data_IF_526032745279
#
_entry.id   IF_526032745279
#
_cell.length_a   1.000
_cell.length_b   1.000
_cell.length_c   1.000
_cell.angle_alpha   90.00
_cell.angle_beta   90.00
_cell.angle_gamma   90.00
#
_symmetry.space_group_name_H-M   'P 1'
#
loop_
_entity.id
_entity.type
_entity.pdbx_description
1 polymer ?
#
# COMPACT_ATOMS: atom_id res chain seq x y z
N UNK A 1 -8.00 13.28 -12.88
CA UNK A 1 -6.68 13.25 -12.04
C UNK A 1 -5.66 14.52 -12.20
N UNK A 2 -5.13 14.95 -11.47
CA UNK A 2 -4.15 16.08 -12.13
C UNK A 2 -2.56 15.26 -11.71
N UNK A 3 -1.66 14.90 -12.90
CA UNK A 3 -0.44 14.39 -12.96
C UNK A 3 0.49 15.24 -12.17
N UNK A 4 1.37 15.60 -11.44
CA UNK A 4 2.31 16.81 -11.42
C UNK A 4 3.43 15.95 -11.59
N UNK A 5 4.55 15.98 -12.17
CA UNK A 5 5.81 15.32 -12.74
C UNK A 5 7.19 16.20 -11.97
N UNK A 6 6.73 17.14 -11.51
CA UNK A 6 7.99 17.73 -10.84
C UNK A 6 8.95 17.94 -11.80
N UNK A 7 10.00 17.50 -10.91
CA UNK A 7 11.33 17.15 -11.76
C UNK A 7 11.82 15.94 -11.62
N UNK A 8 11.12 14.80 -12.27
CA UNK A 8 10.87 13.22 -12.34
C UNK A 8 11.54 13.56 -14.12
N UNK A 9 12.20 12.50 -14.49
CA UNK A 9 12.54 12.18 -15.69
C UNK A 9 12.21 11.15 -15.70
N UNK A 10 11.90 11.04 -17.42
CA UNK A 10 10.67 10.20 -18.33
C UNK A 10 11.42 8.74 -17.70
N UNK A 11 12.89 8.82 -17.38
CA UNK A 11 12.69 7.04 -17.07
C UNK A 11 12.23 6.96 -15.85
N UNK A 12 11.94 7.59 -15.00
CA UNK A 12 11.64 7.71 -13.43
C UNK A 12 9.78 7.20 -13.86
N UNK A 13 9.35 8.30 -15.04
CA UNK A 13 8.33 7.73 -15.11
C UNK A 13 7.67 6.41 -15.40
N UNK A 14 8.74 5.92 -16.49
CA UNK A 14 8.28 4.76 -17.13
C UNK A 14 8.96 3.86 -15.92
N UNK A 15 9.81 3.93 -15.04
CA UNK A 15 10.17 2.79 -14.46
C UNK A 15 8.40 2.83 -12.87
N UNK A 16 8.47 3.73 -12.64
CA UNK A 16 7.09 4.31 -12.19
C UNK A 16 5.95 3.24 -12.64
N UNK A 17 5.32 3.50 -13.92
CA UNK A 17 4.39 2.82 -14.64
C UNK A 17 4.41 1.28 -14.65
N UNK A 18 5.97 0.70 -14.88
CA UNK A 18 6.18 -0.71 -14.79
C UNK A 18 5.76 -1.13 -13.41
N UNK A 19 6.37 -0.21 -12.51
CA UNK A 19 5.86 -0.85 -10.77
C UNK A 19 4.31 -0.80 -10.89
N UNK A 20 3.58 -0.06 -11.64
CA UNK A 20 2.07 -0.43 -11.07
C UNK A 20 1.52 -1.06 -12.21
N UNK A 21 2.14 -1.53 -13.30
CA UNK A 21 1.33 -2.76 -13.87
C UNK A 21 1.19 -3.75 -13.77
N UNK A 22 2.49 -4.17 -12.68
CA UNK A 22 3.10 -5.24 -13.06
C UNK A 22 2.04 -5.90 -11.62
N UNK A 23 2.14 -5.38 -10.85
CA UNK A 23 0.88 -6.14 -10.22
C UNK A 23 -0.89 -6.07 -10.40
N UNK A 24 -1.36 -5.04 -11.24
CA UNK A 24 -2.51 -5.09 -11.99
C UNK A 24 -2.43 -6.75 -12.84
N UNK A 25 -1.50 -6.70 -13.55
CA UNK A 25 -1.16 -8.20 -14.46
C UNK A 25 -0.96 -9.52 -13.79
N UNK A 26 -0.41 -9.68 -12.46
CA UNK A 26 -0.77 -10.23 -11.79
C UNK A 26 -2.09 -10.50 -11.02
N UNK A 27 -2.99 -9.62 -10.62
CA UNK A 27 -4.07 -9.55 -10.39
C UNK A 27 -4.86 -10.11 -11.01
N UNK A 28 -4.86 -9.61 -12.13
CA UNK A 28 -5.70 -10.35 -13.82
C UNK A 28 -5.64 -11.73 -13.76
N UNK A 29 -4.20 -12.20 -13.93
CA UNK A 29 -3.60 -13.74 -13.52
C UNK A 29 -4.59 -14.80 -12.53
N UNK A 30 -4.45 -13.85 -11.27
CA UNK A 30 -5.00 -14.36 -9.78
C UNK A 30 -6.46 -14.60 -10.13
N UNK A 31 -7.54 -13.84 -10.51
CA UNK A 31 -8.71 -14.22 -11.14
C UNK A 31 -8.56 -15.32 -11.92
N UNK A 32 -8.11 -15.44 -12.85
CA UNK A 32 -8.15 -16.74 -13.48
C UNK A 32 -7.89 -18.05 -12.84
N UNK A 33 -6.69 -18.12 -12.28
CA UNK A 33 -6.20 -18.91 -11.21
C UNK A 33 -7.44 -19.69 -9.79
N UNK A 34 -8.20 -18.54 -9.35
CA UNK A 34 -9.47 -18.78 -8.66
C UNK A 34 -10.32 -19.57 -9.40
N UNK A 35 -10.63 -18.95 -10.38
CA UNK A 35 -11.71 -19.44 -10.73
C UNK A 35 -11.29 -21.11 -11.46
N UNK A 36 -9.94 -21.56 -11.65
CA UNK A 36 -9.61 -22.75 -11.96
C UNK A 36 -9.37 -24.06 -10.65
N UNK A 37 -9.41 -22.94 -9.27
CA UNK A 37 -9.57 -23.67 -8.40
C UNK A 37 -8.26 -24.17 -7.93
N UNK A 38 -7.02 -23.35 -8.61
CA UNK A 38 -5.64 -23.24 -8.27
C UNK A 38 -5.31 -22.66 -7.29
N UNK A 39 -6.03 -21.26 -6.74
CA UNK A 39 -5.84 -20.80 -5.52
C UNK A 39 -7.37 -20.68 -5.01
N UNK A 40 -6.97 -20.88 -3.67
CA UNK A 40 -8.39 -20.69 -2.84
C UNK A 40 -8.93 -18.98 -1.82
N UNK A 41 -8.01 -18.54 -1.86
CA UNK A 41 -8.33 -17.50 -0.99
C UNK A 41 -7.62 -16.25 -1.88
N UNK A 42 -7.62 -14.58 -2.16
CA UNK A 42 -7.36 -13.74 -2.77
C UNK A 42 -7.87 -12.55 -2.63
N UNK A 43 -7.29 -11.27 -1.92
CA UNK A 43 -7.72 -10.36 -1.62
C UNK A 43 -7.17 -9.38 -2.55
N UNK A 44 -7.99 -8.98 -3.50
CA UNK A 44 -7.56 -8.01 -4.39
C UNK A 44 -7.20 -6.41 -3.95
N UNK A 45 -5.94 -6.06 -4.25
CA UNK A 45 -5.85 -4.44 -4.52
C UNK A 45 -5.67 -4.26 -5.48
N UNK A 46 -6.83 -4.17 -6.56
CA UNK A 46 -7.10 -3.61 -7.96
C UNK A 46 -7.57 -2.53 -7.41
N UNK A 47 -7.58 -1.40 -8.23
CA UNK A 47 -7.74 -0.24 -7.73
C UNK A 47 -7.14 0.66 -6.74
N UNK A 48 -6.15 0.06 -6.03
CA UNK A 48 -5.28 0.75 -5.06
C UNK A 48 -3.78 0.31 -5.10
N UNK A 49 -3.34 -0.03 -6.07
CA UNK A 49 -1.95 -0.25 -6.73
C UNK A 49 -0.89 0.81 -6.25
N UNK A 50 -1.53 2.16 -6.61
CA UNK A 50 -0.39 3.13 -6.95
C UNK A 50 -0.19 3.71 -5.34
N UNK A 51 -0.71 3.25 -4.20
CA UNK A 51 -0.22 3.34 -2.83
C UNK A 51 0.70 2.14 -2.49
N UNK A 52 0.47 1.20 -2.91
CA UNK A 52 1.39 0.17 -2.30
C UNK A 52 3.31 0.17 -2.94
N UNK A 53 2.67 0.73 -4.33
CA UNK A 53 3.73 0.48 -5.02
C UNK A 53 4.96 2.44 -5.25
N UNK A 54 3.82 3.10 -4.61
CA UNK A 54 4.41 4.46 -4.31
C UNK A 54 5.36 4.51 -2.97
N UNK A 55 4.53 3.58 -2.10
CA UNK A 55 5.40 3.94 -0.72
C UNK A 55 6.78 3.20 -1.07
N UNK A 56 6.86 1.71 -1.90
CA UNK A 56 7.40 1.18 -2.03
C UNK A 56 9.24 1.57 -2.91
N UNK A 57 8.65 2.30 -4.00
CA UNK A 57 9.10 3.21 -5.02
C UNK A 57 10.46 3.93 -3.75
N UNK A 58 9.51 4.42 -3.14
CA UNK A 58 10.61 5.37 -2.17
C UNK A 58 11.06 4.63 -0.66
N UNK A 59 10.69 3.69 -0.70
CA UNK A 59 11.64 3.34 0.22
C UNK A 59 13.09 2.44 0.08
N UNK A 60 14.16 2.82 0.88
CA UNK A 60 15.05 2.10 0.57
C UNK A 60 15.40 0.63 0.83
N UNK A 61 15.94 -0.30 0.19
CA UNK A 61 15.84 -1.95 -0.20
C UNK A 61 16.01 -2.24 1.21
N UNK A 62 16.36 -1.39 2.04
CA UNK A 62 17.19 -2.40 3.49
C UNK A 62 16.31 -1.82 4.63
N UNK A 63 15.59 -0.67 3.81
CA UNK A 63 14.18 -0.19 4.93
C UNK A 63 12.79 -1.41 4.84
N UNK A 64 12.02 -0.78 6.48
CA UNK A 64 11.61 -2.36 6.72
C UNK A 64 9.97 -1.79 6.14
N UNK A 65 9.30 -2.46 5.65
CA UNK A 65 8.17 -2.46 5.24
C UNK A 65 6.83 -3.40 5.57
N UNK A 66 5.41 -3.11 6.44
CA UNK A 66 4.91 -3.55 6.77
C UNK A 66 3.32 -3.44 6.25
N UNK A 67 3.24 -4.83 4.99
CA UNK A 67 2.19 -4.82 4.48
C UNK A 67 0.93 -5.06 4.81
N UNK A 68 -0.38 -5.37 4.55
CA UNK A 68 -1.54 -5.74 4.52
C UNK A 68 -1.82 -6.91 3.25
N UNK A 69 -2.86 -7.21 3.65
CA UNK A 69 -3.47 -8.26 2.61
C UNK A 69 -3.61 -7.91 1.50
N UNK A 70 -3.79 -6.76 0.82
CA UNK A 70 -3.80 -6.27 -0.56
C UNK A 70 -2.44 -5.47 -1.38
N UNK A 71 -1.53 -5.10 -0.31
CA UNK A 71 -0.24 -4.48 -0.99
C UNK A 71 0.50 -5.58 -1.42
N UNK A 72 -0.17 -6.23 -2.71
CA UNK A 72 0.91 -6.64 -3.73
C UNK A 72 2.16 -6.03 -4.38
N UNK A 73 1.94 -4.29 -4.37
CA UNK A 73 2.91 -3.47 -4.80
C UNK A 73 3.99 -3.87 -4.13
N UNK A 74 4.23 -3.82 -2.32
CA UNK A 74 5.06 -4.13 -1.84
C UNK A 74 5.71 -5.07 -2.33
N UNK A 75 5.83 -6.03 -2.52
CA UNK A 75 6.11 -7.58 -2.97
C UNK A 75 6.99 -7.69 -4.28
N UNK A 76 6.14 -6.84 -4.92
CA UNK A 76 6.58 -7.09 -6.66
C UNK A 76 7.62 -5.68 -6.30
N UNK A 77 7.82 -4.52 -6.03
CA UNK A 77 8.72 -3.83 -5.69
C UNK A 77 9.70 -3.88 -5.11
N UNK A 78 9.57 -4.83 -4.26
CA UNK A 78 10.55 -5.65 -3.46
C UNK A 78 12.08 -6.79 -4.28
N UNK A 79 11.24 -6.66 -5.63
CA UNK A 79 11.86 -7.64 -6.84
C UNK A 79 11.95 -8.93 -6.17
N UNK A 80 10.50 -9.29 -5.47
CA UNK A 80 10.86 -10.90 -5.17
C UNK A 80 10.56 -11.74 -6.18
N UNK A 81 11.21 -13.28 -6.52
CA UNK A 81 10.95 -13.60 -7.79
C UNK A 81 9.73 -14.12 -7.29
N UNK A 82 8.88 -13.85 -9.14
CA UNK A 82 7.51 -14.48 -9.42
C UNK A 82 7.14 -15.70 -8.78
N UNK A 83 7.98 -16.37 -9.42
CA UNK A 83 8.21 -17.89 -8.87
C UNK A 83 7.86 -18.67 -7.45
N UNK A 84 8.34 -17.81 -6.70
CA UNK A 84 8.39 -18.31 -5.00
C UNK A 84 7.17 -17.23 -4.74
N UNK A 85 6.52 -16.10 -5.17
CA UNK A 85 5.40 -15.21 -4.66
C UNK A 85 4.03 -16.60 -5.10
N UNK A 86 4.29 -16.74 -6.69
CA UNK A 86 3.25 -17.80 -7.26
C UNK A 86 3.36 -19.50 -6.37
N UNK A 87 4.57 -19.86 -5.72
CA UNK A 87 4.55 -20.86 -5.27
C UNK A 87 4.08 -20.85 -3.82
N UNK A 88 4.20 -19.32 -2.66
CA UNK A 88 3.85 -19.44 -1.77
C UNK A 88 2.20 -18.83 -2.10
N UNK A 89 1.35 -18.45 -3.00
CA UNK A 89 -0.36 -18.57 -3.09
C UNK A 89 -0.59 -19.77 -3.65
N UNK A 90 0.31 -20.21 -3.89
CA UNK A 90 -0.84 -22.13 -4.30
C UNK A 90 -0.38 -22.66 -2.93
N UNK A 91 0.24 -22.28 -1.73
CA UNK A 91 0.49 -23.31 -0.99
C UNK A 91 1.86 -24.17 -1.62
N UNK A 92 2.69 -24.45 -2.28
CA UNK A 92 3.87 -24.96 -2.44
C UNK A 92 5.27 -25.48 -2.10
N UNK A 93 5.53 -25.97 -1.51
CA UNK A 93 6.90 -26.66 -0.88
C UNK A 93 8.15 -25.22 -1.36
N UNK A 94 8.07 -24.82 -2.63
CA UNK A 94 9.09 -23.14 -2.57
C UNK A 94 8.92 -22.41 -2.34
N UNK A 95 7.18 -22.08 -1.97
CA UNK A 95 6.95 -20.58 -0.98
C UNK A 95 7.58 -20.33 0.52
N UNK A 96 7.31 -19.43 0.97
CA UNK A 96 8.17 -19.20 2.16
C UNK A 96 7.56 -19.40 3.32
N UNK A 97 6.76 -20.02 3.92
CA UNK A 97 5.58 -20.75 4.32
C UNK A 97 5.62 -22.72 3.75
N UNK A 98 6.55 -22.63 3.23
CA UNK A 98 6.13 -24.37 2.89
C UNK A 98 4.52 -24.69 3.05
N UNK A 99 4.09 -24.19 2.08
CA UNK A 99 2.45 -24.09 2.48
C UNK A 99 1.87 -24.57 3.27
N UNK A 100 2.41 -24.28 4.59
CA UNK A 100 1.44 -23.79 6.20
C UNK A 100 0.76 -22.60 6.09
N UNK A 101 1.32 -21.27 5.02
CA UNK A 101 -0.01 -20.66 5.19
C UNK A 101 0.07 -20.11 3.65
N UNK A 102 -0.96 -19.24 3.29
CA UNK A 102 -1.17 -18.66 2.05
C UNK A 102 -0.86 -17.38 1.96
N UNK A 103 -1.69 -16.65 0.88
CA UNK A 103 -1.31 -14.86 -0.08
C UNK A 103 -0.62 -14.63 0.71
N UNK A 104 -0.57 -13.49 1.41
CA UNK A 104 0.38 -12.52 2.09
C UNK A 104 0.70 -12.94 3.52
N UNK A 105 0.51 -13.87 4.13
CA UNK A 105 0.54 -14.16 5.47
C UNK A 105 2.13 -14.94 5.55
N UNK A 106 2.99 -13.76 5.44
CA UNK A 106 4.45 -14.54 5.56
C UNK A 106 5.55 -12.68 5.36
N UNK A 107 6.33 -12.95 6.19
CA UNK A 107 7.93 -12.26 6.12
C UNK A 107 8.68 -13.09 5.79
N UNK A 108 9.83 -11.80 5.38
CA UNK A 108 10.73 -12.08 4.67
C UNK A 108 12.09 -11.42 5.18
N UNK A 109 13.20 -11.43 6.27
CA UNK A 109 14.41 -10.84 6.03
C UNK A 109 15.08 -10.46 5.22
N UNK A 110 15.00 -10.93 4.40
CA UNK A 110 15.92 -10.60 2.68
C UNK A 110 15.20 -9.50 1.94
N UNK A 111 13.99 -9.57 1.80
CA UNK A 111 13.06 -8.13 1.40
C UNK A 111 12.78 -7.34 2.00
N UNK A 112 13.14 -6.97 3.57
CA UNK A 112 12.59 -6.42 4.86
C UNK A 112 11.28 -6.04 4.63
N UNK A 113 10.16 -7.31 4.38
CA UNK A 113 9.05 -7.39 4.97
C UNK A 113 8.72 -7.92 6.25
N UNK A 114 8.23 -7.50 7.01
CA UNK A 114 7.79 -8.15 7.94
C UNK A 114 6.13 -8.79 7.48
N UNK A 115 6.07 -9.61 7.91
CA UNK A 115 4.80 -10.66 8.21
C UNK A 115 3.20 -9.79 8.30
N UNK A 116 2.24 -9.31 7.36
CA UNK A 116 1.02 -9.48 7.80
C UNK A 116 0.25 -10.02 9.08
N UNK A 117 0.05 -9.02 9.88
CA UNK A 117 -1.13 -10.20 10.91
C UNK A 117 -2.64 -9.64 10.23
N UNK A 118 -2.97 -10.99 10.88
CA UNK A 118 -4.50 -11.38 10.23
C UNK A 118 -5.65 -10.00 11.26
N UNK A 119 -5.29 -9.84 12.44
CA UNK A 119 -5.65 -9.00 12.97
C UNK A 119 -4.86 -7.23 12.99
N UNK A 120 -5.87 -6.42 12.01
CA UNK A 120 -4.91 -5.38 11.54
C UNK A 120 -5.00 -4.40 12.78
N UNK A 121 -3.95 -3.49 12.81
CA UNK A 121 -3.58 -3.11 14.46
C UNK A 121 -2.36 -3.38 15.20
N UNK A 122 -1.81 -4.72 15.67
CA UNK A 122 -0.33 -5.24 16.16
C UNK A 122 0.67 -4.56 15.41
N UNK A 123 0.46 -4.37 13.98
CA UNK A 123 1.86 -4.45 13.30
C UNK A 123 2.63 -2.69 13.40
N UNK A 124 1.40 -2.01 14.14
CA UNK A 124 1.78 -0.41 13.85
C UNK A 124 2.46 -0.74 15.49
N UNK A 125 2.56 -0.99 16.40
CA UNK A 125 3.46 -1.09 17.49
C UNK A 125 4.60 -1.95 16.97
N UNK A 126 4.24 -2.91 16.30
CA UNK A 126 5.84 -3.17 15.47
C UNK A 126 6.84 -2.47 14.51
N UNK A 127 6.07 -2.00 13.62
CA UNK A 127 6.68 -0.48 13.22
C UNK A 127 7.50 0.06 14.06
N UNK A 128 6.74 0.75 15.13
CA UNK A 128 7.26 1.60 16.45
C UNK A 128 8.61 1.42 16.62
N UNK A 129 8.78 -0.21 17.39
CA UNK A 129 9.99 -0.59 17.75
C UNK A 129 10.89 -0.97 16.59
N UNK A 130 10.99 -1.19 15.43
CA UNK A 130 11.69 -1.33 14.43
C UNK A 130 12.05 0.55 14.16
N UNK A 131 11.09 1.29 14.58
CA UNK A 131 11.61 2.53 13.99
C UNK A 131 12.22 3.39 15.24
N UNK A 132 11.99 3.07 16.61
CA UNK A 132 12.94 2.96 17.73
C UNK A 132 14.82 2.42 17.38
N UNK A 133 14.49 1.37 17.17
CA UNK A 133 16.19 0.50 16.51
C UNK A 133 16.62 1.70 15.62
N UNK A 134 15.78 2.17 14.70
CA UNK A 134 16.27 2.87 13.73
C UNK A 134 16.78 4.17 13.92
N UNK A 135 16.48 4.73 15.34
CA UNK A 135 16.49 6.18 15.90
C UNK A 135 17.90 6.17 16.61
N UNK A 136 17.74 4.96 17.74
CA UNK A 136 18.78 4.69 18.52
C UNK A 136 20.04 3.95 17.56
N UNK A 137 19.87 3.98 16.49
CA UNK A 137 21.01 3.22 15.86
C UNK A 137 21.63 4.44 14.92
N UNK A 138 20.97 5.79 14.58
CA UNK A 138 20.95 6.74 14.15
C UNK A 138 21.29 6.53 12.48
N UNK A 139 20.54 5.74 11.97
CA UNK A 139 20.97 5.01 10.54
C UNK A 139 19.93 5.90 9.15
N UNK A 140 19.31 6.94 9.82
CA UNK A 140 18.65 8.00 8.68
C UNK A 140 17.43 7.09 8.22
N UNK A 141 16.96 5.84 8.67
CA UNK A 141 16.13 4.57 8.17
C UNK A 141 14.87 4.69 8.40
N UNK A 142 13.79 5.07 7.59
CA UNK A 142 12.26 5.39 7.59
C UNK A 142 11.90 3.97 7.80
N UNK A 143 10.69 3.61 8.54
CA UNK A 143 9.82 2.27 8.65
C UNK A 143 8.57 2.57 7.54
N UNK A 144 8.06 2.33 7.21
CA UNK A 144 6.28 2.30 6.54
C UNK A 144 5.84 1.01 6.96
N UNK A 145 4.38 1.38 7.29
CA UNK A 145 3.12 0.03 7.96
C UNK A 145 2.16 0.61 7.49
N UNK A 146 1.29 -0.30 6.62
CA UNK A 146 0.00 -0.04 6.15
C UNK A 146 -1.26 -0.22 7.41
N UNK A 147 -1.75 0.24 7.13
CA UNK A 147 -3.43 -0.30 7.74
C UNK A 147 -4.46 0.16 6.85
N UNK A 148 -5.72 -0.32 7.09
CA UNK A 148 -6.78 0.02 6.63
C UNK A 148 -7.83 1.11 7.18
N UNK A 149 -9.00 1.37 7.21
CA UNK A 149 -9.80 2.71 7.65
C UNK A 149 -10.23 1.89 8.50
N UNK A 150 -10.85 0.83 8.95
CA UNK A 150 -11.42 0.08 9.75
C UNK A 150 -10.59 -0.32 10.85
N UNK A 151 -9.25 -0.62 10.63
CA UNK A 151 -8.41 -0.83 11.88
C UNK A 151 -7.83 0.65 12.46
N UNK A 152 -8.17 1.84 12.10
CA UNK A 152 -8.29 2.94 12.85
C UNK A 152 -8.74 3.00 14.10
N UNK A 153 -9.74 1.79 14.77
CA UNK A 153 -10.86 2.03 15.54
C UNK A 153 -9.71 1.28 16.65
N UNK A 154 -9.27 0.21 15.75
CA UNK A 154 -8.21 -0.29 17.43
C UNK A 154 -7.65 0.49 18.11
N UNK A 155 -7.73 -0.28 19.53
CA UNK A 155 -6.63 -0.05 20.63
C UNK A 155 -5.15 0.51 20.31
N UNK A 156 -4.83 -0.70 19.35
CA UNK A 156 -3.23 -0.67 19.15
C UNK A 156 -3.06 0.75 17.91
N UNK A 157 -4.22 1.01 16.96
CA UNK A 157 -3.82 2.24 16.20
C UNK A 157 -3.58 3.15 17.24
N UNK A 158 -4.05 3.14 18.19
CA UNK A 158 -4.54 4.66 19.22
C UNK A 158 -3.11 4.51 20.23
N UNK A 159 -2.56 3.64 20.34
CA UNK A 159 -1.50 3.25 21.23
C UNK A 159 -0.16 3.73 20.66
N UNK A 160 -0.15 3.11 18.72
CA UNK A 160 0.87 3.14 18.12
C UNK A 160 1.08 4.53 17.96
N UNK A 161 0.72 5.67 17.59
CA UNK A 161 0.59 6.61 17.04
C UNK A 161 0.88 7.84 18.58
N UNK A 162 0.47 7.64 19.54
CA UNK A 162 0.58 8.17 20.83
C UNK A 162 2.38 8.05 21.05
N UNK A 163 2.57 6.88 21.27
CA UNK A 163 3.77 6.31 21.21
C UNK A 163 5.04 7.12 20.07
N UNK A 164 4.47 6.89 19.00
CA UNK A 164 5.45 7.39 17.97
C UNK A 164 5.41 8.53 17.82
N UNK A 165 4.79 9.35 18.63
CA UNK A 165 4.62 10.79 18.63
C UNK A 165 5.67 11.03 19.54
N UNK A 166 5.38 10.63 21.09
CA UNK A 166 5.98 10.85 21.94
C UNK A 166 7.52 10.54 22.19
N UNK A 167 7.83 9.62 21.00
CA UNK A 167 9.46 9.16 21.23
C UNK A 167 10.35 9.97 19.29
N UNK A 168 9.10 10.67 19.00
CA UNK A 168 9.26 10.65 17.28
C UNK A 168 9.93 9.82 16.84
N UNK A 169 9.65 8.98 16.58
CA UNK A 169 9.64 7.87 15.82
C UNK A 169 9.78 7.97 14.11
N UNK A 170 10.79 7.55 13.51
CA UNK A 170 10.53 7.89 11.79
C UNK A 170 9.80 6.55 10.89
N UNK A 171 8.09 6.84 11.35
CA UNK A 171 7.40 6.03 10.77
C UNK A 171 6.80 6.83 10.13
N UNK A 172 5.86 5.84 8.79
CA UNK A 172 5.15 6.31 7.53
C UNK A 172 4.04 5.68 8.33
N UNK A 173 2.71 5.71 8.90
CA UNK A 173 1.60 5.65 8.98
C UNK A 173 0.65 5.40 7.83
N UNK A 174 0.98 4.72 7.30
CA UNK A 174 -0.03 4.69 5.99
C UNK A 174 -1.47 3.85 6.17
N UNK A 175 -2.33 4.89 6.03
CA UNK A 175 -4.04 4.32 5.94
C UNK A 175 -4.61 4.36 4.52
N UNK A 176 -5.07 3.37 4.39
CA UNK A 176 -5.99 2.96 2.65
C UNK A 176 -6.92 3.13 3.00
N UNK A 177 -7.82 4.47 3.15
CA UNK A 177 -9.33 4.68 2.89
C UNK A 177 -9.93 4.40 2.13
N UNK A 178 -10.47 2.95 1.64
CA UNK A 178 -10.96 2.38 0.73
C UNK A 178 -12.63 2.56 0.75
N UNK A 179 -13.11 2.89 1.53
CA UNK A 179 -14.33 3.30 1.67
C UNK A 179 -15.16 2.37 2.34
N UNK A 180 -14.85 1.60 2.84
CA UNK A 180 -15.14 0.01 3.48
C UNK A 180 -14.46 -0.99 4.68
N UNK A 181 -14.45 -0.98 5.54
CA UNK A 181 -13.82 -2.18 6.61
C UNK A 181 -15.38 -3.39 6.58
N UNK A 182 -14.05 -4.21 5.84
CA UNK A 182 -15.27 -5.71 5.19
C UNK A 182 -16.51 -4.91 4.43
N UNK A 183 -17.67 -4.92 5.21
CA UNK A 183 -18.71 -4.37 4.45
C UNK A 183 -19.38 -3.42 4.76
N UNK A 184 -18.44 -2.66 6.18
CA UNK A 184 -19.08 -1.60 6.69
C UNK A 184 -19.17 0.05 5.86
N UNK A 185 -19.43 0.69 5.67
CA UNK A 185 -19.12 1.82 4.92
C UNK A 185 -18.63 3.14 6.09
N UNK A 186 -17.69 3.85 5.72
CA UNK A 186 -16.87 4.82 6.66
C UNK A 186 -17.72 6.00 7.40
N UNK A 187 -18.91 5.81 6.95
CA UNK A 187 -19.92 6.80 7.81
C UNK A 187 -20.49 6.15 9.03
N UNK A 188 -20.38 4.58 8.82
CA UNK A 188 -20.92 3.90 10.31
C UNK A 188 -19.27 3.49 11.10
N UNK A 189 -18.00 4.17 10.31
CA UNK A 189 -17.40 3.64 11.21
C UNK A 189 -16.53 4.15 12.11
N UNK A 190 -16.79 5.70 11.87
CA UNK A 190 -15.38 6.95 12.34
C UNK A 190 -16.71 8.15 12.02
N UNK A 191 -16.48 9.56 12.84
CA UNK A 191 -17.18 10.57 12.82
C UNK A 191 -16.38 11.81 12.24
N UNK A 192 -14.57 11.51 12.63
CA UNK A 192 -14.11 12.56 11.61
C UNK A 192 -14.24 12.53 10.26
N UNK A 193 -14.26 13.84 10.07
CA UNK A 193 -14.28 14.17 8.36
C UNK A 193 -13.27 13.33 7.16
N UNK A 194 -11.56 13.46 8.08
CA UNK A 194 -10.82 12.80 7.47
C UNK A 194 -10.15 11.77 8.74
N UNK A 195 -9.35 10.87 7.99
CA UNK A 195 -8.93 9.89 9.34
C UNK A 195 -7.31 11.09 9.34
N UNK A 196 -6.80 11.39 8.78
CA UNK A 196 -5.58 12.31 8.96
C UNK A 196 -6.24 13.20 10.01
N UNK A 197 -7.09 13.72 10.14
CA UNK A 197 -7.56 14.55 11.46
C UNK A 197 -6.99 13.88 12.93
N UNK A 198 -6.75 12.57 13.03
CA UNK A 198 -6.53 12.09 14.31
C UNK A 198 -5.17 12.41 14.31
N UNK A 199 -4.77 12.22 13.43
CA UNK A 199 -2.90 13.24 13.98
C UNK A 199 -2.45 14.16 14.74
N UNK A 200 -3.98 15.25 14.59
CA UNK A 200 -4.07 16.39 15.17
C UNK A 200 -3.97 16.15 16.74
N UNK A 201 -4.41 15.37 17.13
CA UNK A 201 -4.86 14.70 18.30
C UNK A 201 -3.47 13.99 19.34
N UNK A 202 -2.35 13.93 18.56
CA UNK A 202 -1.23 13.26 18.89
C UNK A 202 0.22 14.38 18.33
N UNK A 203 -0.19 15.37 18.08
CA UNK A 203 0.78 16.68 17.60
C UNK A 203 1.61 16.10 16.55
N UNK A 204 1.24 14.72 15.57
CA UNK A 204 1.51 13.85 14.70
C UNK A 204 1.33 15.07 13.22
N UNK A 205 2.69 15.14 12.35
CA UNK A 205 2.11 15.33 10.92
C UNK A 205 1.01 14.93 10.25
N UNK A 206 0.12 15.00 9.58
CA UNK A 206 -0.89 14.44 8.80
C UNK A 206 -1.09 15.16 7.44
N UNK A 207 -1.26 14.38 6.34
CA UNK A 207 -1.81 14.32 5.02
C UNK A 207 -3.24 13.60 4.38
N UNK A 208 -3.53 13.97 3.63
CA UNK A 208 -4.46 13.50 2.84
C UNK A 208 -3.92 13.60 1.02
N UNK A 209 -4.08 12.49 0.78
CA UNK A 209 -3.61 12.34 -0.57
C UNK A 209 -4.32 11.20 -1.21
N UNK A 210 -4.19 11.96 -2.52
CA UNK A 210 -5.30 10.83 -3.91
C UNK A 210 -4.31 9.57 -4.12
N UNK A 211 -5.10 8.75 -3.44
CA UNK A 211 -4.32 7.19 -3.30
C UNK A 211 -4.63 6.35 -4.65
N UNK A 212 -5.11 7.07 -5.37
CA UNK A 212 -5.01 6.59 -7.14
C UNK A 212 -3.92 7.39 -7.79
N UNK A 213 -3.82 8.54 -7.38
CA UNK A 213 -2.31 9.30 -8.13
C UNK A 213 -1.02 8.99 -7.62
N UNK A 214 -0.12 8.49 -8.83
CA UNK A 214 1.23 7.56 -8.34
C UNK A 214 1.97 8.60 -7.77
N UNK A 215 2.16 9.57 -9.22
CA UNK A 215 3.05 10.67 -8.91
C UNK A 215 2.65 11.82 -7.73
N UNK A 216 1.65 11.94 -6.62
CA UNK A 216 1.14 12.09 -5.73
C UNK A 216 1.75 11.36 -4.67
N UNK A 217 1.74 10.43 -4.36
CA UNK A 217 1.78 9.65 -3.61
C UNK A 217 3.35 9.23 -3.59
N UNK A 218 4.33 9.34 -4.72
CA UNK A 218 5.76 9.01 -5.25
C UNK A 218 6.73 10.75 -4.26
N UNK A 219 5.87 11.93 -4.82
CA UNK A 219 6.35 12.53 -4.48
C UNK A 219 6.58 13.29 -3.19
N UNK A 220 5.10 13.45 -2.52
CA UNK A 220 5.10 13.18 -1.10
C UNK A 220 5.81 12.48 -0.15
N UNK A 221 6.01 11.46 -0.77
CA UNK A 221 6.40 10.38 0.39
C UNK A 221 8.43 10.39 0.35
N UNK A 222 8.65 10.79 -1.13
CA UNK A 222 10.23 11.42 -1.39
C UNK A 222 10.61 12.61 -0.90
N UNK A 223 9.73 13.76 -0.99
CA UNK A 223 10.09 14.83 0.31
C UNK A 223 10.10 14.72 1.82
N UNK A 224 9.06 13.31 2.33
CA UNK A 224 8.73 13.74 3.40
C UNK A 224 10.26 12.69 4.19
N UNK A 225 10.94 11.37 3.20
CA UNK A 225 11.42 10.68 3.47
C UNK A 225 13.01 11.68 3.59
N UNK A 226 13.09 11.96 2.84
CA UNK A 226 13.81 13.18 2.72
C UNK A 226 14.23 14.05 4.33
N UNK A 227 13.01 14.39 4.15
CA UNK A 227 12.95 15.68 5.52
C UNK A 227 13.25 14.74 7.00
N UNK A 228 12.73 13.59 6.88
CA UNK A 228 12.61 12.77 8.43
C UNK A 228 13.97 11.55 8.44
N UNK A 229 14.89 12.09 7.26
CA UNK A 229 15.99 11.94 7.31
C UNK A 229 17.29 12.26 8.19
N UNK A 230 16.32 13.70 8.12
CA UNK A 230 17.13 15.49 9.06
C UNK A 230 16.54 14.94 10.28
N UNK A 231 15.34 15.52 10.07
CA UNK A 231 14.16 15.41 11.95
C UNK A 231 13.36 14.00 11.70
N UNK A 232 13.74 13.16 12.42
CA UNK A 232 12.70 12.08 12.72
C UNK A 232 11.73 12.11 12.98
N UNK A 233 10.67 11.90 13.00
CA UNK A 233 9.15 12.07 13.15
C UNK A 233 7.98 11.07 12.66
N UNK A 234 7.15 10.77 13.02
CA UNK A 234 5.65 10.06 12.88
C UNK A 234 5.06 10.59 11.65
N UNK A 235 4.81 9.92 10.55
CA UNK A 235 3.87 10.91 10.13
C UNK A 235 2.32 9.80 9.72
N UNK A 236 1.20 10.50 9.92
CA UNK A 236 0.15 10.07 9.59
C UNK A 236 -0.20 10.39 8.22
N UNK A 237 -0.23 9.35 6.96
CA UNK A 237 -0.86 9.06 5.97
C UNK A 237 -2.35 8.62 5.64
N UNK A 238 -3.37 9.56 4.76
CA UNK A 238 -4.44 9.16 4.97
C UNK A 238 -4.52 9.16 3.28
N UNK A 239 -4.61 7.97 2.29
CA UNK A 239 -4.39 7.77 0.86
C UNK A 239 -6.22 7.49 0.93
N UNK A 240 -6.63 8.27 -0.08
CA UNK A 240 -8.22 8.37 -0.46
C UNK A 240 -8.10 7.44 -1.75
N UNK A 241 -9.04 6.07 -1.99
CA UNK A 241 -8.80 5.00 -2.76
C UNK A 241 -10.37 4.27 -2.71
N UNK A 242 -10.31 3.65 -3.48
CA UNK A 242 -11.58 2.68 -3.98
C UNK A 242 -11.07 1.35 -3.89
N UNK A 243 -11.64 0.24 -2.79
CA UNK A 243 -11.77 -1.37 -3.70
C UNK A 243 -12.40 -1.83 -4.54
N UNK A 244 -12.53 -2.14 -5.86
CA UNK A 244 -13.13 -1.99 -6.60
C UNK A 244 -13.41 -3.52 -6.45
N UNK A 245 -13.18 -4.26 -5.86
CA UNK A 245 -13.23 -6.26 -5.64
C UNK A 245 -13.95 -6.26 -4.29
N UNK A 246 -14.43 -7.08 -4.18
CA UNK A 246 -14.94 -7.78 -2.68
C UNK A 246 -13.88 -7.80 -1.59
N UNK A 247 -14.27 -7.66 -0.23
CA UNK A 247 -13.47 -7.81 0.71
C UNK A 247 -12.38 -8.91 0.80
N UNK A 248 -13.10 -10.38 -0.19
CA UNK A 248 -12.00 -10.92 -0.53
C UNK A 248 -12.83 -11.42 -1.80
N UNK A 249 -12.38 -11.75 -2.76
CA UNK A 249 -12.55 -12.49 -3.80
C UNK A 249 -14.35 -13.07 -4.06
N UNK A 250 -14.10 -14.20 -3.24
CA UNK A 250 -15.49 -14.75 -3.10
C UNK A 250 -16.58 -14.10 -2.57
N UNK A 251 -16.30 -12.77 -1.55
CA UNK A 251 -17.25 -11.74 -0.98
C UNK A 251 -18.20 -11.00 -1.82
N UNK A 252 -17.75 -11.07 -3.42
CA UNK A 252 -18.48 -9.95 -3.92
C UNK A 252 -18.22 -8.20 -3.57
N UNK A 253 -19.22 -7.67 -4.30
CA UNK A 253 -19.31 -6.02 -3.59
C UNK A 253 -20.80 -5.96 -3.92
N UNK A 254 -22.17 -7.01 -3.56
CA UNK A 254 -23.08 -6.58 -3.60
C UNK A 254 -23.42 -5.34 -2.58
N UNK A 255 -23.24 -5.08 -1.80
CA UNK A 255 -23.27 -4.33 -0.64
C UNK A 255 -23.11 -2.81 -1.35
N UNK A 256 -21.96 -2.72 -1.98
CA UNK A 256 -21.42 -0.90 -2.70
C UNK A 256 -22.52 -0.88 -3.91
N UNK A 257 -22.90 0.49 -3.77
CA UNK A 257 -23.94 0.95 -4.93
C UNK A 257 -23.13 1.01 -6.45
N UNK A 258 -23.88 0.73 -7.17
CA UNK A 258 -22.90 0.33 -8.89
C UNK A 258 -22.92 1.64 -9.14
N UNK A 259 -23.42 3.41 -9.07
CA UNK A 259 -22.92 4.19 -8.89
C UNK A 259 -21.14 4.50 -8.16
N UNK A 260 -21.77 4.27 -7.28
CA UNK A 260 -19.83 4.31 -6.54
C UNK A 260 -18.81 3.54 -7.16
N UNK A 261 -19.35 2.67 -7.46
CA UNK A 261 -17.82 1.97 -8.43
C UNK A 261 -17.92 2.06 -9.47
N UNK A 262 -19.12 3.03 -10.37
CA UNK A 262 -18.81 3.53 -12.02
C UNK A 262 -17.84 4.84 -11.29
N UNK A 263 -18.00 5.93 -10.27
CA UNK A 263 -17.50 6.33 -10.09
C UNK A 263 -16.17 6.33 -9.86
N UNK A 264 -15.43 5.70 -9.18
CA UNK A 264 -14.13 5.00 -8.81
C UNK A 264 -13.50 4.09 -9.68
N UNK A 265 -13.80 3.26 -10.88
CA UNK A 265 -13.75 2.37 -12.06
C UNK A 265 -13.04 4.05 -13.14
N UNK A 266 -13.25 5.19 -13.29
CA UNK A 266 -13.18 6.41 -13.47
C UNK A 266 -11.53 6.87 -13.47
N UNK A 267 -11.16 6.63 -12.02
CA UNK A 267 -10.12 6.78 -11.31
C UNK A 267 -9.22 5.71 -11.25
N UNK A 268 -9.09 4.55 -12.07
CA UNK A 268 -8.16 3.61 -11.87
C UNK A 268 -7.13 4.17 -12.21
N UNK A 269 -6.29 3.46 -11.32
CA UNK A 269 -4.44 4.67 -10.78
C UNK A 269 -4.00 4.21 -12.15
N UNK A 270 -4.28 3.05 -12.86
CA UNK A 270 -3.16 2.11 -13.88
C UNK A 270 -3.32 2.75 -15.29
N UNK A 271 -5.06 2.86 -15.32
CA UNK A 271 -5.58 3.47 -16.75
C UNK A 271 -5.23 5.15 -17.01
N UNK A 272 -5.11 5.15 -15.89
CA UNK A 272 -4.97 7.23 -16.19
C UNK A 272 -3.53 7.57 -16.06
N UNK A 273 -2.56 6.92 -15.05
CA UNK A 273 -1.33 6.86 -15.04
C UNK A 273 -0.79 6.58 -16.89
N UNK A 274 -1.40 5.68 -17.36
CA UNK A 274 -1.10 5.15 -18.92
C UNK A 274 -1.21 6.57 -19.99
N UNK A 275 -2.72 6.69 -19.08
CA UNK A 275 -3.13 7.81 -20.39
C UNK A 275 -1.98 8.96 -20.29
N UNK A 276 -1.73 9.58 -19.30
CA UNK A 276 -0.97 10.45 -18.30
C UNK A 276 0.29 10.29 -19.47
N UNK A 277 1.00 9.30 -19.78
CA UNK A 277 2.35 9.11 -20.08
C UNK A 277 2.21 9.00 -21.69
N UNK A 278 1.11 8.78 -22.33
CA UNK A 278 1.63 8.35 -23.46
C UNK A 278 0.53 10.39 -24.05
N UNK A 279 -0.13 11.24 -23.14
CA UNK A 279 -0.16 12.24 -23.86
C UNK A 279 0.74 13.34 -23.89
N UNK A 280 1.73 13.11 -23.09
CA UNK A 280 2.85 13.56 -22.86
C UNK A 280 4.09 12.95 -23.58
N UNK A 281 3.86 12.15 -24.30
CA UNK A 281 5.17 11.12 -25.25
C UNK A 281 5.92 10.82 -24.61
N UNK A 282 6.21 10.68 -23.05
CA UNK A 282 6.92 9.16 -22.93
C UNK A 282 6.68 8.04 -23.07
N UNK A 283 5.52 7.38 -23.09
CA UNK A 283 5.47 6.05 -23.43
C UNK A 283 4.90 6.07 -25.15
N UNK A 284 5.73 5.35 -25.87
CA UNK A 284 5.25 4.61 -27.51
C UNK A 284 4.52 3.31 -26.73
N UNK A 285 3.32 3.10 -28.27
CA UNK A 285 2.44 2.04 -28.25
C UNK A 285 3.29 1.14 -28.20
N UNK A 286 4.81 1.23 -28.98
CA UNK A 286 5.61 -0.93 -29.24
C UNK A 286 5.68 -1.05 -27.51
N UNK A 287 5.95 0.38 -26.82
CA UNK A 287 6.52 0.23 -25.69
C UNK A 287 5.40 -0.48 -24.87
N UNK A 288 4.23 -0.27 -24.94
CA UNK A 288 2.87 -0.29 -24.10
C UNK A 288 2.20 -1.94 -24.54
N UNK A 289 2.70 -2.08 -26.06
CA UNK A 289 2.48 -3.73 -26.17
C UNK A 289 4.13 -4.80 -25.71
N UNK A 290 4.74 -4.14 -25.34
CA UNK A 290 5.99 -5.43 -25.15
C UNK A 290 5.84 -5.45 -23.30
#
# INVERSE_FOLDING_TARGET
MNFDRQNLTDDTLVDLYKRILKPRLIEEKMLILIRQGKVSKWFSGIGQEAISVGVTAVLDQDEYILPMHRNLGVFTGRNIPLYRLFSQWQGKANGFTKGRDRSFHFGTQQYKIIGMISHLGPQLGIADGIALANKLKKNGKVTAVFTGEGATSEGDFHEALNIASVWELPVLFVIENNGYGLSTPTNEQYRCENLADKGIGYGMESHIVDGNNILEVYNLLSDLKASMKINPRPVLLEFKTFRMRGHEEASGTKYVPQELMDQWAIKDPVENYRKYLKANGVLTEDFDEA
#
